data_IF_673638411818
#
_entry.id   IF_673638411818
#
_cell.length_a   1.000
_cell.length_b   1.000
_cell.length_c   1.000
_cell.angle_alpha   90.00
_cell.angle_beta   90.00
_cell.angle_gamma   90.00
#
_symmetry.space_group_name_H-M   'P 1'
#
loop_
_entity.id
_entity.type
_entity.pdbx_description
1 polymer ?
#
# COMPACT_ATOMS: atom_id res chain seq x y z
N UNK A 1 -4.48 -11.34 4.66
CA UNK A 1 -4.43 -9.96 4.36
C UNK A 1 -3.33 -9.11 4.40
N UNK A 2 -3.24 -8.58 3.62
CA UNK A 2 -1.78 -7.61 3.17
C UNK A 2 -2.61 -6.09 4.33
N UNK A 3 -1.85 -5.72 5.00
CA UNK A 3 -2.10 -4.00 5.33
C UNK A 3 -1.21 -3.10 5.16
N UNK A 4 -1.30 -1.61 4.87
CA UNK A 4 -0.46 -0.87 4.21
C UNK A 4 -0.84 0.38 5.01
N UNK A 5 -0.10 1.06 5.64
CA UNK A 5 -0.27 2.28 6.33
C UNK A 5 0.07 3.64 5.46
N UNK A 6 -0.25 4.51 5.09
CA UNK A 6 0.29 5.91 4.20
C UNK A 6 0.17 6.80 5.48
N UNK A 7 1.34 7.65 5.59
CA UNK A 7 1.71 8.87 6.55
C UNK A 7 2.49 9.78 5.62
N UNK A 8 2.05 10.62 6.49
CA UNK A 8 2.79 11.90 5.55
C UNK A 8 4.37 12.06 6.15
N UNK A 9 5.21 12.91 5.63
CA UNK A 9 6.61 12.90 6.15
C UNK A 9 6.60 13.47 7.40
N UNK A 10 5.56 13.64 8.17
CA UNK A 10 5.56 13.89 9.62
C UNK A 10 4.91 12.83 10.32
N UNK A 11 4.71 12.12 9.78
CA UNK A 11 4.00 10.37 10.11
C UNK A 11 2.24 10.53 11.02
N UNK A 12 1.77 11.80 10.22
CA UNK A 12 0.42 12.00 10.11
C UNK A 12 -0.23 11.14 9.06
N UNK A 13 -1.47 9.89 9.39
CA UNK A 13 -1.98 9.27 8.58
C UNK A 13 -2.52 10.19 7.33
N UNK A 14 -3.06 9.67 6.44
CA UNK A 14 -3.08 10.31 4.86
C UNK A 14 -4.26 9.60 4.43
N UNK A 15 -5.86 10.43 4.82
CA UNK A 15 -6.81 9.42 3.90
C UNK A 15 -7.23 10.11 2.57
N UNK A 16 -8.00 8.93 2.16
CA UNK A 16 -7.99 9.49 0.58
C UNK A 16 -7.43 9.08 -0.45
N UNK A 17 -5.68 8.32 0.00
CA UNK A 17 -5.12 8.26 -1.22
C UNK A 17 -5.24 6.93 -1.49
N UNK A 18 -4.81 6.94 -3.19
CA UNK A 18 -5.11 6.01 -3.74
C UNK A 18 -3.66 5.11 -3.73
N UNK A 19 -4.18 3.81 -3.47
CA UNK A 19 -3.14 2.56 -3.29
C UNK A 19 -3.37 1.57 -3.59
N UNK A 20 -2.20 1.27 -5.41
CA UNK A 20 -2.55 0.20 -5.99
C UNK A 20 -1.50 -0.79 -5.90
N UNK A 21 -1.18 -2.08 -5.94
CA UNK A 21 -0.57 -3.47 -5.53
C UNK A 21 -0.82 -3.75 -7.00
N UNK A 22 0.36 -4.36 -7.55
CA UNK A 22 0.89 -4.98 -8.45
C UNK A 22 1.26 -6.23 -8.15
N UNK A 23 1.10 -7.94 -8.49
CA UNK A 23 1.86 -9.09 -8.21
C UNK A 23 2.77 -9.36 -9.48
N UNK A 24 3.59 -9.25 -8.98
CA UNK A 24 5.10 -9.88 -10.20
C UNK A 24 5.19 -11.26 -10.45
N UNK A 25 4.19 -12.11 -9.74
CA UNK A 25 4.12 -13.64 -9.98
C UNK A 25 2.39 -13.92 -10.59
N UNK A 26 1.53 -12.88 -11.06
CA UNK A 26 0.83 -13.51 -11.75
C UNK A 26 -0.38 -13.32 -10.61
N UNK A 27 -0.29 -13.05 -9.76
CA UNK A 27 -1.30 -13.07 -8.31
C UNK A 27 -2.52 -12.11 -8.73
N UNK A 28 -2.28 -11.06 -9.50
CA UNK A 28 -3.19 -10.54 -10.20
C UNK A 28 -2.90 -8.61 -9.70
N UNK A 29 -3.49 -7.62 -9.14
CA UNK A 29 -3.66 -6.22 -9.21
C UNK A 29 -5.09 -6.04 -8.12
N UNK A 30 -4.25 -4.83 -7.60
CA UNK A 30 -5.96 -4.41 -6.68
C UNK A 30 -5.73 -2.65 -6.22
N UNK A 31 -6.72 -2.40 -6.61
CA UNK A 31 -6.51 -0.49 -5.95
C UNK A 31 -7.87 -0.29 -5.10
N UNK A 32 -6.96 0.21 -3.82
CA UNK A 32 -7.95 0.74 -2.88
C UNK A 32 -7.72 2.20 -2.29
N UNK A 33 -8.58 2.84 -1.68
CA UNK A 33 -8.68 4.19 -1.31
C UNK A 33 -8.06 4.46 0.58
N UNK A 34 -7.36 5.13 1.12
CA UNK A 34 -6.81 4.90 2.38
C UNK A 34 -8.06 5.38 3.12
N UNK A 35 -8.31 4.83 4.68
CA UNK A 35 -9.62 5.43 5.23
C UNK A 35 -8.95 6.86 6.07
N UNK A 36 -9.66 7.21 7.47
CA UNK A 36 -8.88 8.28 8.08
C UNK A 36 -7.93 7.92 8.55
N UNK A 37 -7.42 6.58 8.91
CA UNK A 37 -6.15 6.17 9.77
C UNK A 37 -5.19 5.86 8.82
N UNK A 38 -5.56 6.68 7.15
CA UNK A 38 -3.79 6.14 6.17
C UNK A 38 -4.16 4.31 5.55
N UNK A 39 -5.01 4.09 6.23
CA UNK A 39 -5.09 2.36 6.29
C UNK A 39 -5.31 1.75 4.98
N UNK A 40 -5.22 0.56 4.16
CA UNK A 40 -5.89 0.36 3.01
C UNK A 40 -5.51 -1.32 3.54
N UNK A 41 -6.45 -2.50 3.18
CA UNK A 41 -6.11 -3.85 3.45
C UNK A 41 -6.52 -4.71 2.06
N UNK A 42 -5.66 -5.99 2.05
CA UNK A 42 -5.71 -5.93 0.65
C UNK A 42 -6.01 -7.67 0.81
N UNK A 43 -6.95 -8.37 0.19
CA UNK A 43 -6.94 -9.47 0.39
C UNK A 43 -6.22 -10.44 -0.31
N UNK A 44 -5.11 -10.53 -0.15
CA UNK A 44 -4.27 -11.11 -0.97
C UNK A 44 -3.27 -12.01 -0.01
N UNK A 45 -2.07 -12.73 -0.79
CA UNK A 45 -0.91 -13.51 0.18
C UNK A 45 -0.16 -12.64 0.08
N UNK A 46 1.61 -12.70 1.02
CA UNK A 46 2.58 -12.33 1.12
C UNK A 46 3.09 -12.36 -0.32
N UNK A 47 4.11 -11.68 -0.84
CA UNK A 47 4.73 -11.63 -1.92
C UNK A 47 5.47 -10.39 -2.61
N UNK A 48 6.15 -10.33 -3.50
CA UNK A 48 6.53 -8.96 -4.53
C UNK A 48 5.24 -8.19 -5.10
N UNK A 49 5.22 -7.30 -4.65
CA UNK A 49 4.37 -6.31 -5.01
C UNK A 49 4.86 -5.19 -5.65
N UNK A 50 4.92 -4.26 -6.78
CA UNK A 50 5.11 -3.21 -7.38
C UNK A 50 4.09 -2.17 -6.48
N UNK A 51 4.13 -1.17 -6.18
CA UNK A 51 3.18 -0.38 -4.98
C UNK A 51 3.36 1.15 -5.46
N UNK A 52 2.23 1.36 -5.84
CA UNK A 52 1.96 2.61 -6.11
C UNK A 52 1.15 3.82 -4.91
N UNK A 53 1.45 4.95 -4.30
CA UNK A 53 0.69 5.49 -4.10
C UNK A 53 0.19 7.12 -4.89
N UNK A 54 -1.50 6.90 -4.91
CA UNK A 54 -0.95 8.66 -6.16
C UNK A 54 -0.16 8.34 -6.75
N UNK A 55 0.59 9.59 -6.73
CA UNK A 55 1.69 9.71 -7.75
C UNK A 55 2.97 9.26 -7.63
N UNK A 56 3.55 8.55 -6.21
CA UNK A 56 4.52 8.48 -6.07
C UNK A 56 4.02 6.79 -6.25
N UNK A 57 5.48 5.94 -6.76
CA UNK A 57 6.02 4.67 -7.14
C UNK A 57 7.06 4.18 -6.39
N UNK A 58 6.60 3.10 -5.17
CA UNK A 58 7.43 3.09 -4.66
C UNK A 58 8.57 1.99 -5.29
N UNK A 59 8.08 1.07 -6.51
CA UNK A 59 8.84 0.18 -6.88
C UNK A 59 8.28 -1.14 -6.52
N UNK A 60 9.20 -2.22 -6.02
CA UNK A 60 8.74 -3.55 -6.17
C UNK A 60 9.36 -3.89 -4.39
N UNK A 61 8.47 -3.82 -3.73
CA UNK A 61 8.66 -4.35 -2.63
C UNK A 61 7.70 -5.62 -2.03
N UNK A 62 8.31 -6.69 -0.87
CA UNK A 62 8.02 -7.71 -0.59
C UNK A 62 6.64 -7.27 0.46
N UNK A 63 5.53 -7.77 0.20
CA UNK A 63 4.53 -7.69 1.42
C UNK A 63 4.25 -8.65 2.09
N UNK A 64 3.99 -8.34 3.59
CA UNK A 64 3.74 -9.96 4.71
C UNK A 64 2.71 -9.40 5.05
N UNK A 65 2.27 -9.71 5.91
CA UNK A 65 1.47 -9.93 7.06
C UNK A 65 1.24 -8.40 7.85
N UNK A 66 2.31 -8.23 8.06
CA UNK A 66 2.36 -6.94 9.20
C UNK A 66 1.95 -6.08 8.28
N UNK A 67 1.94 -4.84 9.17
CA UNK A 67 1.86 -3.60 8.43
C UNK A 67 2.62 -2.98 7.57
N UNK A 68 2.62 -2.51 6.65
CA UNK A 68 3.67 -2.06 5.54
C UNK A 68 3.42 -0.33 6.23
N UNK A 69 4.35 0.34 6.83
CA UNK A 69 4.23 1.93 6.09
C UNK A 69 5.00 2.10 5.16
N UNK A 70 4.16 3.44 4.45
CA UNK A 70 4.46 4.20 3.39
C UNK A 70 4.57 5.52 3.74
N UNK A 71 5.40 6.09 3.68
CA UNK A 71 5.80 8.02 3.90
C UNK A 71 5.38 8.71 2.53
N UNK A 72 4.61 9.64 2.61
CA UNK A 72 4.54 10.13 1.23
C UNK A 72 4.42 11.92 1.44
N UNK A 73 5.26 12.61 0.79
CA UNK A 73 5.50 14.00 1.05
C UNK A 73 4.23 14.58 0.42
#
# INVERSE_FOLDING_TARGET
>A
MLYIKVLDRFDKPLKGKTVRIESTDFAGNSTKTTNENGDVEFNMRPGNFRVRVTNKDFGVMYLTYATTVLHVS
#
